data_IF_669630908235
#
_entry.id   IF_669630908235
#
_cell.length_a   1.000
_cell.length_b   1.000
_cell.length_c   1.000
_cell.angle_alpha   90.00
_cell.angle_beta   90.00
_cell.angle_gamma   90.00
#
_symmetry.space_group_name_H-M   'P 1'
#
loop_
_entity.id
_entity.type
_entity.pdbx_description
1 polymer ?
#
# COMPACT_ATOMS: atom_id res chain seq x y z
N UNK A 1 -6.42 28.14 1.57
CA UNK A 1 -6.01 26.97 1.97
C UNK A 1 -6.59 25.13 1.70
N UNK A 2 -6.10 24.47 1.40
CA UNK A 2 -6.74 23.40 1.16
C UNK A 2 -7.56 22.26 2.80
N UNK A 3 -8.20 22.15 2.49
CA UNK A 3 -9.10 21.16 3.62
C UNK A 3 -7.66 20.11 4.09
N UNK A 4 -7.60 19.50 5.12
CA UNK A 4 -6.49 18.32 5.35
C UNK A 4 -7.20 17.26 5.00
N UNK A 5 -8.65 16.94 4.32
CA UNK A 5 -9.29 15.95 3.90
C UNK A 5 -8.84 15.92 2.00
N UNK A 6 -8.30 16.46 1.74
CA UNK A 6 -8.24 16.87 0.60
C UNK A 6 -6.83 16.65 -0.47
N UNK A 7 -5.90 16.97 1.26
CA UNK A 7 -4.04 16.96 0.84
C UNK A 7 -3.69 15.46 0.16
N UNK A 8 -3.02 15.02 -0.74
CA UNK A 8 -2.70 13.89 -1.34
C UNK A 8 -2.90 12.75 -0.63
N UNK A 9 -2.05 12.65 0.87
CA UNK A 9 -2.15 11.46 1.71
C UNK A 9 -3.77 10.99 2.25
N UNK A 10 -4.14 11.99 2.29
CA UNK A 10 -5.70 11.40 2.60
C UNK A 10 -6.44 11.27 1.29
N UNK A 11 -6.39 11.58 0.47
CA UNK A 11 -6.98 11.35 -1.17
C UNK A 11 -6.41 9.65 -1.46
N UNK A 12 -5.07 9.65 -1.69
CA UNK A 12 -3.98 8.13 -1.49
C UNK A 12 -4.75 7.63 -0.37
N UNK A 13 -4.70 7.80 0.62
CA UNK A 13 -5.45 6.69 1.68
C UNK A 13 -7.23 6.49 1.68
N UNK A 14 -7.98 7.34 1.34
CA UNK A 14 -9.14 6.76 0.81
C UNK A 14 -9.08 6.18 -0.57
N UNK A 15 -8.62 6.23 -1.77
CA UNK A 15 -8.50 5.56 -2.69
C UNK A 15 -8.03 4.14 -2.53
N UNK A 16 -6.64 3.64 -1.32
CA UNK A 16 -6.42 2.68 -1.16
C UNK A 16 -6.96 1.70 -0.51
N UNK A 17 -7.96 2.22 0.44
CA UNK A 17 -8.95 1.51 1.39
C UNK A 17 -10.07 1.56 0.50
N UNK A 18 -10.42 2.15 -0.88
CA UNK A 18 -11.64 1.42 -1.99
C UNK A 18 -11.09 0.55 -2.38
N UNK A 19 -9.64 0.59 -3.23
CA UNK A 19 -8.92 -0.71 -3.87
C UNK A 19 -8.83 -1.72 -3.02
N UNK A 20 -8.90 -1.82 -1.61
CA UNK A 20 -8.40 -2.75 -0.40
C UNK A 20 -10.03 -3.68 -1.06
N UNK A 21 -11.03 -3.00 -0.42
CA UNK A 21 -12.52 -3.36 -0.49
C UNK A 21 -12.73 -4.22 -1.83
N UNK A 22 -12.24 -3.86 -2.99
CA UNK A 22 -12.41 -4.18 -3.86
C UNK A 22 -11.43 -5.88 -4.66
N UNK A 23 -10.16 -5.76 -3.78
CA UNK A 23 -9.16 -6.66 -3.82
C UNK A 23 -9.72 -8.20 -4.29
N UNK A 24 -10.66 -8.19 -2.88
CA UNK A 24 -11.15 -9.59 -2.56
C UNK A 24 -11.76 -10.28 -4.53
N UNK A 25 -12.46 -9.58 -4.70
CA UNK A 25 -12.89 -9.74 -5.94
C UNK A 25 -12.12 -10.22 -7.43
N UNK A 26 -10.95 -9.63 -7.26
CA UNK A 26 -9.78 -10.00 -7.89
C UNK A 26 -9.08 -11.19 -7.91
N UNK A 27 -9.08 -11.97 -8.62
CA UNK A 27 -8.56 -13.53 -8.82
C UNK A 27 -7.24 -13.71 -9.07
N UNK A 28 -7.16 -12.99 -10.60
CA UNK A 28 -6.43 -12.68 -11.04
C UNK A 28 -5.75 -10.75 -11.75
N UNK A 29 -4.64 -10.41 -11.35
CA UNK A 29 -4.26 -9.60 -11.64
C UNK A 29 -3.75 -9.24 -13.04
N UNK A 30 -4.79 -8.77 -13.62
CA UNK A 30 -5.14 -8.39 -15.04
C UNK A 30 -5.15 -6.75 -15.47
N UNK A 31 -4.74 -6.46 -16.79
CA UNK A 31 -4.29 -5.06 -17.01
C UNK A 31 -5.83 -3.88 -16.99
N UNK A 32 -6.79 -5.43 -17.40
CA UNK A 32 -8.33 -4.47 -17.31
C UNK A 32 -8.82 -4.70 -15.56
N UNK A 33 -8.28 -5.01 -14.63
CA UNK A 33 -8.30 -4.61 -13.23
C UNK A 33 -7.86 -3.51 -12.97
N UNK A 34 -6.81 -3.45 -13.56
CA UNK A 34 -5.74 -2.30 -13.15
C UNK A 34 -6.51 -1.07 -13.33
N UNK A 35 -6.99 -0.73 -15.13
CA UNK A 35 -7.97 -0.06 -15.79
C UNK A 35 -9.09 0.44 -15.21
N UNK A 36 -9.91 -0.96 -14.40
CA UNK A 36 -10.91 -0.59 -13.86
C UNK A 36 -10.63 -0.02 -12.86
N UNK A 37 -9.68 -0.14 -11.78
CA UNK A 37 -9.55 0.86 -10.77
C UNK A 37 -8.74 2.17 -10.51
N UNK A 38 -7.96 2.66 -11.87
CA UNK A 38 -7.79 3.44 -12.46
C UNK A 38 -8.82 4.39 -12.64
N UNK A 39 -10.42 4.17 -13.67
CA UNK A 39 -11.54 4.62 -13.92
C UNK A 39 -12.06 4.99 -12.05
N UNK A 40 -12.48 3.96 -11.52
CA UNK A 40 -12.94 4.30 -10.37
C UNK A 40 -12.12 5.31 -9.25
N UNK A 41 -10.79 5.24 -9.12
CA UNK A 41 -10.34 5.83 -8.75
C UNK A 41 -10.49 7.70 -9.49
N UNK A 42 -10.26 7.47 -10.68
CA UNK A 42 -10.29 8.90 -11.46
C UNK A 42 -11.92 9.77 -10.78
N UNK A 43 -12.74 8.41 -10.98
CA UNK A 43 -14.51 8.95 -10.81
C UNK A 43 -14.48 9.95 -9.66
N UNK A 44 -14.10 9.16 -8.05
CA UNK A 44 -13.46 9.73 -7.17
C UNK A 44 -13.08 11.41 -6.64
N UNK A 45 -11.54 11.17 -7.57
CA UNK A 45 -11.06 12.38 -7.63
C UNK A 45 -12.37 13.35 -8.66
N UNK A 46 -13.08 12.97 -9.37
CA UNK A 46 -13.69 14.29 -9.98
C UNK A 46 -14.89 14.54 -9.46
N UNK A 47 -15.79 13.34 -8.15
CA UNK A 47 -16.16 13.63 -7.23
C UNK A 47 -15.55 14.79 -6.17
N UNK A 48 -14.10 14.34 -5.87
CA UNK A 48 -14.03 15.20 -4.98
C UNK A 48 -13.69 16.74 -5.32
N UNK A 49 -13.35 16.83 -6.61
CA UNK A 49 -12.78 18.12 -7.21
C UNK A 49 -14.25 18.70 -7.17
N UNK A 50 -15.52 18.46 -7.53
CA UNK A 50 -16.62 19.08 -7.56
C UNK A 50 -16.49 19.34 -6.48
N UNK A 51 -16.66 18.69 -5.33
CA UNK A 51 -16.94 18.98 -4.00
C UNK A 51 -16.03 19.92 -2.96
N UNK A 52 -14.96 20.02 -3.41
CA UNK A 52 -13.78 21.11 -3.85
C UNK A 52 -14.55 23.04 -4.25
N UNK A 53 -14.57 22.54 -5.23
CA UNK A 53 -15.17 23.14 -6.00
C UNK A 53 -16.65 24.50 -5.39
N UNK A 54 -17.46 23.57 -4.84
CA UNK A 54 -18.61 23.60 -4.41
C UNK A 54 -18.64 24.53 -2.90
N UNK A 55 -16.86 24.64 -2.21
CA UNK A 55 -16.69 25.30 -0.85
C UNK A 55 -15.99 26.63 -1.70
N UNK A 56 -15.35 26.80 -2.90
CA UNK A 56 -15.28 27.76 -3.54
C UNK A 56 -13.69 27.81 -3.64
N UNK A 57 -13.53 27.01 -3.61
CA UNK A 57 -11.77 26.43 -4.02
C UNK A 57 -11.62 25.52 -5.53
N UNK A 58 -11.45 26.34 -6.30
CA UNK A 58 -10.60 26.27 -7.80
C UNK A 58 -9.18 26.03 -7.98
N UNK A 59 -8.59 25.33 -7.83
CA UNK A 59 -6.92 24.74 -8.23
C UNK A 59 -7.08 23.89 -8.47
N UNK A 60 -7.13 23.50 -10.39
CA UNK A 60 -7.00 22.74 -11.41
C UNK A 60 -5.54 22.27 -11.36
N UNK A 61 -4.02 22.88 -10.99
CA UNK A 61 -3.23 22.65 -11.02
C UNK A 61 -2.79 21.31 -9.88
N UNK A 62 -3.41 21.94 -9.01
CA UNK A 62 -3.64 21.21 -7.68
C UNK A 62 -3.72 19.62 -8.44
N UNK A 63 -4.99 19.41 -8.50
CA UNK A 63 -6.01 18.64 -9.04
C UNK A 63 -4.95 17.77 -9.64
N UNK A 64 -4.28 17.96 -10.82
CA UNK A 64 -3.57 18.00 -11.87
C UNK A 64 -2.43 16.90 -11.46
N UNK A 65 -1.41 17.59 -10.41
CA UNK A 65 -0.50 17.29 -9.09
C UNK A 65 -1.33 15.67 -8.77
N UNK A 66 -2.21 15.93 -8.14
CA UNK A 66 -2.48 14.53 -7.49
C UNK A 66 -2.92 13.26 -8.29
N UNK A 67 -3.83 13.29 -9.51
CA UNK A 67 -3.62 12.49 -10.44
C UNK A 67 -2.72 12.10 -11.10
N UNK A 68 -1.35 12.92 -11.25
CA UNK A 68 0.07 12.50 -11.48
C UNK A 68 0.96 11.65 -10.19
N UNK A 69 0.75 12.13 -9.43
CA UNK A 69 1.24 11.75 -8.32
C UNK A 69 0.24 9.77 -7.90
N UNK A 70 -0.76 9.90 -8.36
CA UNK A 70 -1.64 8.51 -8.23
C UNK A 70 -1.52 7.94 -9.49
N UNK A 71 -0.97 8.55 -10.94
CA UNK A 71 -0.88 7.26 -11.94
C UNK A 71 0.46 6.97 -11.47
N UNK A 72 1.76 8.01 -11.23
CA UNK A 72 2.84 7.29 -11.31
C UNK A 72 3.28 6.82 -9.86
N UNK A 73 2.75 6.94 -8.79
CA UNK A 73 3.62 6.61 -7.07
C UNK A 73 2.06 5.11 -6.90
N UNK A 74 1.10 5.61 -6.80
CA UNK A 74 -0.06 5.19 -5.70
C UNK A 74 -0.46 3.86 -6.74
N UNK A 75 -0.90 3.62 -8.17
CA UNK A 75 -1.16 2.82 -8.56
C UNK A 75 -0.23 1.83 -8.92
N UNK A 76 1.14 2.04 -9.63
CA UNK A 76 2.14 1.09 -9.84
C UNK A 76 2.52 0.09 -8.39
N UNK A 77 2.69 0.88 -7.37
CA UNK A 77 3.01 0.50 -6.05
C UNK A 77 2.17 -0.33 -5.66
N UNK A 78 0.93 -0.23 -5.79
CA UNK A 78 -0.36 -1.04 -5.44
C UNK A 78 -0.33 -2.17 -6.04
N UNK A 79 -0.45 -1.89 -7.35
CA UNK A 79 -0.22 -2.96 -8.44
C UNK A 79 0.64 -4.35 -8.29
N UNK A 80 1.74 -4.00 -7.89
CA UNK A 80 2.78 -4.58 -7.47
C UNK A 80 2.59 -5.53 -6.06
N UNK A 81 2.59 -4.71 -4.98
CA UNK A 81 1.72 -5.39 -4.02
C UNK A 81 0.92 -6.50 -4.15
N UNK A 82 -0.60 -5.62 -4.59
CA UNK A 82 -1.72 -6.66 -5.16
C UNK A 82 -1.35 -7.93 -5.62
N UNK A 83 -0.40 -8.05 -6.74
CA UNK A 83 0.37 -8.94 -7.59
C UNK A 83 0.90 -10.33 -6.73
N UNK A 84 1.84 -9.64 -5.93
CA UNK A 84 2.28 -10.40 -5.16
C UNK A 84 1.64 -11.08 -3.77
N UNK A 85 0.50 -10.35 -3.08
CA UNK A 85 -0.13 -11.30 -2.60
C UNK A 85 -1.54 -11.87 -3.14
N UNK A 86 -1.52 -11.52 -4.54
CA UNK A 86 -2.77 -12.64 -5.41
C UNK A 86 -1.78 -14.11 -5.72
N UNK A 87 0.12 -13.80 -5.65
CA UNK A 87 0.67 -14.90 -6.28
C UNK A 87 0.77 -15.63 -4.95
N UNK A 88 0.76 -14.86 -3.76
CA UNK A 88 0.67 -15.61 -2.00
C UNK A 88 -0.20 -16.75 -2.10
N UNK A 89 -1.66 -16.08 -2.77
CA UNK A 89 -3.01 -16.51 -2.09
C UNK A 89 -3.13 -17.83 -3.08
N UNK A 90 -2.55 -17.61 -4.27
CA UNK A 90 -2.58 -19.31 -4.89
C UNK A 90 -1.47 -20.05 -4.59
N UNK A 91 -0.81 -19.77 -3.59
CA UNK A 91 0.12 -20.73 -3.20
C UNK A 91 -0.56 -21.12 -2.38
N UNK A 92 -1.52 -20.71 -1.70
CA UNK A 92 -2.23 -21.00 -0.32
C UNK A 92 -1.01 -20.58 1.21
N UNK A 93 -0.40 -19.45 0.33
CA UNK A 93 0.44 -18.65 1.71
C UNK A 93 1.88 -20.14 2.19
N UNK A 94 1.92 -21.30 0.76
CA UNK A 94 2.98 -22.18 1.53
C UNK A 94 2.11 -22.76 2.45
N UNK A 95 0.99 -22.91 2.83
CA UNK A 95 0.02 -24.00 3.58
C UNK A 95 -0.42 -24.76 2.88
N UNK A 96 -0.01 -26.08 3.39
CA UNK A 96 -0.35 -27.06 3.22
C UNK A 96 -1.77 -27.58 2.92
N UNK A 97 -2.60 -27.38 1.68
CA UNK A 97 -4.17 -27.24 1.01
C UNK A 97 -4.65 -26.14 2.07
N UNK A 98 -4.40 -25.16 1.74
CA UNK A 98 -5.20 -23.61 2.44
C UNK A 98 -5.16 -23.73 3.93
N UNK A 99 -4.89 -24.27 4.53
CA UNK A 99 -4.84 -24.26 6.32
C UNK A 99 -6.49 -25.09 6.59
N UNK A 100 -7.04 -25.88 5.96
CA UNK A 100 -8.04 -26.14 5.76
C UNK A 100 -8.39 -27.29 7.33
N UNK A 101 -9.51 -27.73 7.46
CA UNK A 101 -9.98 -28.68 8.72
C UNK A 101 -8.77 -29.71 8.79
N UNK A 102 -8.57 -30.50 7.69
CA UNK A 102 -7.71 -31.62 7.57
C UNK A 102 -6.42 -31.46 7.58
N UNK A 103 -5.84 -30.18 7.26
CA UNK A 103 -4.68 -29.60 7.55
C UNK A 103 -4.58 -29.88 9.07
N UNK A 104 -5.23 -28.90 9.35
CA UNK A 104 -4.79 -28.82 11.16
C UNK A 104 -5.37 -29.95 12.06
N UNK A 105 -6.07 -31.01 11.42
CA UNK A 105 -6.04 -32.32 11.94
C UNK A 105 -4.60 -33.04 12.15
N UNK A 106 -4.12 -32.88 10.65
CA UNK A 106 -3.32 -33.67 10.41
C UNK A 106 -1.84 -32.89 11.18
N UNK A 107 -1.89 -31.63 11.55
CA UNK A 107 -0.80 -31.05 11.95
C UNK A 107 -1.15 -31.74 13.62
N UNK A 108 -2.50 -31.76 14.09
CA UNK A 108 -2.76 -32.25 15.58
C UNK A 108 -2.22 -33.62 15.32
N UNK A 109 -2.14 -34.59 14.62
CA UNK A 109 -2.25 -35.72 14.90
C UNK A 109 -0.81 -35.91 14.77
N UNK A 110 0.13 -35.07 13.46
CA UNK A 110 1.45 -35.03 13.96
C UNK A 110 2.60 -34.48 15.21
N UNK A 111 1.59 -33.51 15.87
CA UNK A 111 1.45 -33.13 16.99
C UNK A 111 1.50 -34.21 18.36
N UNK A 112 0.78 -34.83 18.03
CA UNK A 112 0.57 -35.80 18.97
C UNK A 112 1.28 -37.27 19.00
N UNK A 113 1.10 -37.53 17.47
CA UNK A 113 2.59 -38.93 17.23
C UNK A 113 3.76 -38.48 17.78
N UNK A 114 4.58 -36.91 17.52
CA UNK A 114 5.61 -36.60 17.87
C UNK A 114 5.50 -36.46 19.48
N UNK A 115 4.66 -35.70 20.15
CA UNK A 115 4.50 -35.86 21.27
C UNK A 115 4.58 -37.06 22.36
N UNK A 116 3.99 -38.14 21.67
CA UNK A 116 4.57 -39.96 22.37
C UNK A 116 6.02 -40.30 21.89
N UNK A 117 6.14 -40.13 20.91
CA UNK A 117 7.93 -40.17 20.38
C UNK A 117 8.66 -39.46 21.63
N UNK A 118 8.29 -38.21 21.85
CA UNK A 118 9.35 -37.68 22.74
C UNK A 118 8.71 -37.95 24.38
N UNK A 119 8.00 -38.54 24.52
CA UNK A 119 7.71 -39.27 25.72
C UNK A 119 8.19 -40.14 25.85
N UNK A 120 8.48 -41.32 25.30
CA UNK A 120 9.19 -42.49 25.11
C UNK A 120 10.73 -42.08 24.97
N UNK A 121 11.44 -41.56 24.78
CA UNK A 121 12.50 -41.19 24.67
C UNK A 121 13.48 -41.15 25.73
N UNK A 122 14.20 -41.73 26.62
CA UNK A 122 14.59 -41.93 28.30
C UNK A 122 15.55 -40.72 28.44
N UNK A 123 16.07 -39.78 27.27
CA UNK A 123 17.28 -39.32 27.69
C UNK A 123 16.78 -37.65 27.56
N UNK A 124 15.44 -37.83 27.70
CA UNK A 124 15.17 -35.86 27.54
C UNK A 124 14.65 -35.81 29.24
N UNK A 125 15.53 -34.39 29.43
CA UNK A 125 14.94 -34.44 30.99
C UNK A 125 13.44 -34.18 31.17
N UNK A 126 13.22 -34.26 32.54
CA UNK A 126 11.78 -34.21 33.04
C UNK A 126 11.33 -32.45 32.65
N UNK A 127 11.93 -31.74 32.74
CA UNK A 127 11.90 -30.21 32.52
C UNK A 127 11.84 -29.86 30.90
N UNK A 128 11.65 -31.22 30.26
CA UNK A 128 11.17 -30.87 28.38
C UNK A 128 9.80 -31.78 28.46
N UNK A 129 9.01 -32.52 29.25
CA UNK A 129 7.85 -33.10 29.12
C UNK A 129 6.48 -32.07 28.47
N UNK A 130 6.84 -30.76 29.35
CA UNK A 130 5.65 -29.74 28.29
C UNK A 130 6.00 -29.87 26.92
N UNK A 131 6.97 -30.17 26.25
CA UNK A 131 7.36 -29.41 25.01
C UNK A 131 6.18 -30.36 24.19
N UNK A 132 5.74 -31.89 24.44
CA UNK A 132 5.04 -32.57 23.60
C UNK A 132 3.51 -31.81 23.88
N UNK A 133 3.23 -31.29 25.24
CA UNK A 133 2.18 -30.44 25.17
C UNK A 133 1.66 -28.96 24.77
N UNK A 134 3.12 -28.68 24.16
CA UNK A 134 2.82 -27.09 23.95
C UNK A 134 3.31 -27.58 22.12
N UNK A 135 3.71 -28.84 22.04
CA UNK A 135 3.08 -29.09 20.37
C UNK A 135 2.34 -29.40 19.69
N UNK A 136 1.21 -30.16 20.81
CA UNK A 136 0.14 -30.83 20.12
C UNK A 136 -0.95 -29.18 20.17
N UNK A 137 -1.16 -28.15 21.24
CA UNK A 137 -1.82 -26.72 21.60
C UNK A 137 -1.08 -26.00 19.89
N UNK A 138 -0.19 -25.81 19.74
CA UNK A 138 0.43 -24.60 18.68
C UNK A 138 0.68 -25.72 17.03
N UNK A 139 0.66 -26.91 16.94
CA UNK A 139 0.50 -27.51 15.90
C UNK A 139 -0.66 -26.98 14.93
N UNK A 140 -2.04 -26.67 15.82
CA UNK A 140 -3.44 -26.71 15.16
C UNK A 140 -3.43 -25.08 15.00
N UNK A 141 -2.66 -24.34 15.80
CA UNK A 141 -3.00 -22.85 16.17
C UNK A 141 -1.50 -22.73 14.56
N UNK A 142 -0.69 -23.46 14.07
CA UNK A 142 0.74 -22.92 13.49
C UNK A 142 0.01 -22.29 11.65
N UNK A 143 -1.23 -22.76 11.20
CA UNK A 143 -1.61 -21.84 10.10
C UNK A 143 -2.25 -20.55 10.50
N UNK A 144 -3.10 -20.57 11.67
CA UNK A 144 -3.59 -19.09 11.89
C UNK A 144 -2.43 -18.53 12.64
N UNK A 145 -1.59 -18.79 13.12
CA UNK A 145 0.11 -17.49 13.28
C UNK A 145 0.17 -17.37 11.86
N UNK A 146 0.57 -17.94 10.90
CA UNK A 146 1.28 -17.75 9.50
C UNK A 146 0.54 -17.21 9.33
N UNK A 147 -1.02 -17.00 8.80
CA UNK A 147 -1.89 -16.25 8.04
C UNK A 147 -2.32 -14.88 8.88
N UNK A 148 -1.86 -14.51 10.36
CA UNK A 148 -2.05 -13.76 10.71
C UNK A 148 -0.31 -12.72 10.45
N UNK A 149 0.56 -13.11 10.75
CA UNK A 149 1.65 -12.58 9.91
C UNK A 149 1.65 -11.76 8.92
N UNK A 150 1.15 -13.07 8.03
CA UNK A 150 1.24 -12.45 6.79
C UNK A 150 -0.47 -10.79 6.48
N UNK A 151 -0.89 -11.10 7.36
CA UNK A 151 -2.18 -10.08 7.10
C UNK A 151 -1.31 -8.73 7.49
N UNK A 152 -0.38 -9.32 9.15
CA UNK A 152 0.64 -8.12 9.49
C UNK A 152 1.44 -7.42 8.17
N UNK A 153 2.20 -8.19 8.32
CA UNK A 153 2.99 -7.71 7.06
C UNK A 153 2.26 -6.80 5.70
N UNK A 154 0.99 -7.79 5.32
CA UNK A 154 0.26 -6.71 4.07
C UNK A 154 0.20 -5.21 4.64
N UNK A 155 -0.63 -5.06 6.51
CA UNK A 155 -0.93 -3.78 6.69
C UNK A 155 0.39 -3.12 6.52
N UNK A 156 1.42 -3.58 6.78
CA UNK A 156 2.59 -2.47 7.36
C UNK A 156 2.53 -2.42 5.69
N UNK A 157 3.04 -2.82 5.01
CA UNK A 157 3.24 -2.53 3.56
C UNK A 157 2.40 -1.50 2.74
N UNK A 158 0.72 -1.43 3.10
CA UNK A 158 -0.16 -0.26 3.02
C UNK A 158 0.04 0.70 3.45
N UNK A 159 0.04 0.94 4.85
CA UNK A 159 0.79 1.89 5.62
C UNK A 159 2.30 2.39 5.37
N UNK A 160 3.14 2.26 4.79
CA UNK A 160 4.33 2.30 4.51
C UNK A 160 3.87 2.93 2.96
N UNK A 161 3.22 2.71 1.94
CA UNK A 161 2.52 2.97 0.92
C UNK A 161 1.85 4.35 0.77
N UNK A 162 0.85 4.82 2.04
CA UNK A 162 0.44 5.73 2.44
C UNK A 162 1.62 7.01 3.16
N UNK A 163 2.77 5.96 3.95
CA UNK A 163 3.61 7.06 4.55
C UNK A 163 4.65 7.77 3.64
N UNK A 164 4.65 7.04 2.60
CA UNK A 164 5.48 7.68 1.07
C UNK A 164 4.44 8.63 0.76
N UNK A 165 3.42 8.36 0.48
CA UNK A 165 2.47 9.85 -0.40
C UNK A 165 2.45 10.67 1.08
N UNK A 166 2.28 10.51 2.01
CA UNK A 166 2.57 11.87 2.86
C UNK A 166 3.81 12.58 2.90
N UNK A 167 4.97 11.70 2.73
CA UNK A 167 6.16 12.33 2.29
C UNK A 167 6.14 13.19 0.77
N UNK A 168 5.71 12.51 0.08
CA UNK A 168 5.49 13.25 -1.15
C UNK A 168 4.63 14.29 -1.79
N UNK A 169 3.90 13.98 -0.57
CA UNK A 169 2.81 15.45 -0.01
C UNK A 169 3.57 16.58 0.68
N UNK A 170 4.67 16.22 1.83
CA UNK A 170 5.14 17.39 2.35
C UNK A 170 6.68 18.35 1.62
N UNK A 171 6.76 17.33 0.59
CA UNK A 171 7.77 17.69 -0.52
C UNK A 171 6.81 19.09 -1.54
N UNK A 172 5.80 17.81 -1.95
CA UNK A 172 5.00 19.04 -2.48
C UNK A 172 4.26 20.15 -2.07
N UNK A 173 4.09 20.26 -0.56
CA UNK A 173 3.25 21.79 -0.26
C UNK A 173 4.92 22.73 -0.03
N UNK A 174 6.09 21.97 0.24
CA UNK A 174 7.11 22.58 0.21
C UNK A 174 7.48 23.51 -1.09
N UNK A 175 7.78 22.50 -2.17
CA UNK A 175 7.84 22.61 -3.60
C UNK A 175 6.54 23.28 -4.08
N UNK A 176 5.99 25.01 -3.41
CA UNK A 176 5.43 25.64 -4.40
C UNK A 176 6.22 25.97 -5.90
N UNK A 177 6.28 25.38 -6.50
CA UNK A 177 7.14 25.72 -7.94
C UNK A 177 7.30 27.89 -7.95
N UNK A 178 8.07 28.08 -7.95
CA UNK A 178 8.55 29.47 -7.89
C UNK A 178 7.80 30.40 -8.84
N UNK A 179 7.81 29.97 -9.57
CA UNK A 179 6.07 30.03 -11.10
C UNK A 179 5.05 30.93 -10.40
N UNK A 180 4.65 30.13 -9.36
CA UNK A 180 3.46 30.48 -8.38
C UNK A 180 3.46 31.66 -7.30
N UNK A 181 4.72 31.65 -6.77
CA UNK A 181 5.49 32.49 -6.27
C UNK A 181 5.29 33.69 -7.26
N UNK A 182 6.23 33.74 -8.13
CA UNK A 182 6.35 34.99 -9.25
C UNK A 182 5.22 35.47 -9.33
N UNK A 183 4.47 34.74 -9.89
CA UNK A 183 2.49 35.36 -10.19
C UNK A 183 1.66 35.88 -8.92
N UNK A 184 2.09 35.07 -7.46
CA UNK A 184 1.58 35.79 -6.35
C UNK A 184 1.97 36.83 -6.27
N UNK A 185 3.04 37.23 -6.20
CA UNK A 185 4.01 38.08 -6.32
C UNK A 185 3.19 39.39 -7.46
N UNK A 186 3.14 39.00 -8.32
CA UNK A 186 2.77 39.91 -9.35
C UNK A 186 4.56 40.60 -10.21
N UNK A 187 5.11 39.70 -10.07
CA UNK A 187 6.32 40.28 -10.77
C UNK A 187 5.98 39.46 -12.15
N UNK A 188 6.07 40.99 -13.52
CA UNK A 188 6.18 40.17 -14.66
C UNK A 188 7.08 39.05 -15.06
N UNK A 189 6.50 37.95 -15.63
CA UNK A 189 7.31 36.67 -16.25
C UNK A 189 8.56 37.36 -16.98
N UNK A 190 8.78 39.08 -17.51
CA UNK A 190 9.58 39.08 -18.49
C UNK A 190 11.24 38.86 -18.00
N UNK A 191 11.99 39.06 -16.72
CA UNK A 191 12.59 38.78 -16.42
C UNK A 191 13.19 37.38 -16.17
N UNK A 192 12.40 35.81 -16.45
CA UNK A 192 12.71 34.69 -15.95
C UNK A 192 13.20 34.63 -18.01
N UNK A 193 13.05 35.73 -19.15
CA UNK A 193 13.53 35.53 -20.38
C UNK A 193 14.40 36.83 -21.09
N UNK A 194 15.65 37.14 -19.87
CA UNK A 194 16.74 38.02 -20.06
C UNK A 194 17.45 37.16 -21.36
N UNK A 195 17.24 37.37 -22.78
CA UNK A 195 18.30 36.76 -24.17
C UNK A 195 19.87 37.08 -23.35
N UNK A 196 20.92 36.07 -23.92
CA UNK A 196 21.53 35.96 -23.51
C UNK A 196 22.86 37.77 -24.43
N UNK A 197 22.71 38.38 -23.40
CA UNK A 197 23.48 39.67 -23.89
C UNK A 197 24.77 38.97 -25.05
N UNK A 198 24.60 39.67 -26.29
CA UNK A 198 25.56 39.39 -27.70
C UNK A 198 26.62 39.91 -26.49
N UNK A 199 27.75 39.47 -26.67
CA UNK A 199 29.35 40.33 -26.56
C UNK A 199 29.62 40.96 -27.73
N UNK A 200 29.17 41.84 -27.75
CA UNK A 200 29.86 42.70 -29.08
C UNK A 200 31.50 43.17 -28.11
N UNK A 201 32.72 42.26 -28.22
CA UNK A 201 33.73 42.71 -28.28
C UNK A 201 34.54 43.15 -29.74
N UNK A 202 34.52 43.65 -30.58
CA UNK A 202 35.51 44.82 -31.66
C UNK A 202 36.88 45.12 -30.66
N UNK A 203 37.94 44.56 -30.94
CA UNK A 203 39.00 44.97 -30.24
C UNK A 203 40.13 44.34 -31.06
#
# INVERSE_FOLDING_TARGET
MVPEKYRLAAVGRFLLEQFELRRPGIRDWSPRAEALLRQEAESELQLMEKQLREIGIEDARYWQRIRRALDEILLPRYAALARAEIDLAKRDYGIWRGGDLVARATFALAGFILGIICVEVPYIPIQAKWFPALLLVLGPLFPDVVMWLHRRRWRKQLEALVGDLHHASETLETYRPLSELTNALGLPSELAEAPPTAARERG
#
